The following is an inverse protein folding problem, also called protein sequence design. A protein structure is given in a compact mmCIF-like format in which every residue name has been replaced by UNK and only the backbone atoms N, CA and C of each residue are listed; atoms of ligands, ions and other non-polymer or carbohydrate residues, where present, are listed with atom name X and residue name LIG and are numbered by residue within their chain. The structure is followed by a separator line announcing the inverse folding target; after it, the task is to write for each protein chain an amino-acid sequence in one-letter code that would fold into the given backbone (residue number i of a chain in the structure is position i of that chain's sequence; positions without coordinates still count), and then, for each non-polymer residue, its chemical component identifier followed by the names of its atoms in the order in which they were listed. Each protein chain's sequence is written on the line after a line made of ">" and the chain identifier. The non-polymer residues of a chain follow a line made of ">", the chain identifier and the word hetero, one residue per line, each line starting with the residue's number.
data_IF_815341080561
#
_entry.id   IF_815341080561
#
_cell.length_a   1.000
_cell.length_b   1.000
_cell.length_c   1.000
_cell.angle_alpha   90.00
_cell.angle_beta   90.00
_cell.angle_gamma   90.00
#
_symmetry.space_group_name_H-M   'P 1'
#
loop_
_entity.id
_entity.type
_entity.pdbx_description
1 polymer ?
#
# COMPACT_ATOMS: atom_id res chain seq x y z
N UNK A 1 -33.58 0.57 -17.45
CA UNK A 1 -32.82 0.89 -16.01
C UNK A 1 -31.42 -0.10 -16.71
N UNK A 2 -30.03 0.91 -15.95
CA UNK A 2 -29.12 0.23 -16.77
C UNK A 2 -28.98 -0.52 -15.31
N UNK A 3 -28.24 -1.95 -15.32
CA UNK A 3 -28.19 -3.05 -14.29
C UNK A 3 -27.24 -1.92 -13.41
N UNK A 4 -27.57 -2.03 -11.87
CA UNK A 4 -27.02 -2.11 -10.70
C UNK A 4 -25.48 -2.32 -10.66
N UNK A 5 -25.14 -3.72 -11.09
CA UNK A 5 -24.06 -4.28 -11.43
C UNK A 5 -23.52 -4.96 -12.18
N UNK A 6 -22.44 -5.06 -12.15
CA UNK A 6 -21.24 -5.35 -13.36
C UNK A 6 -20.70 -6.70 -13.12
N UNK A 7 -20.70 -7.50 -14.07
CA UNK A 7 -19.69 -8.80 -14.30
C UNK A 7 -18.17 -8.50 -14.20
N UNK A 8 -17.13 -9.22 -14.15
CA UNK A 8 -16.46 -9.44 -13.74
C UNK A 8 -15.19 -8.37 -14.58
N UNK A 9 -15.51 -8.81 -15.55
CA UNK A 9 -14.95 -8.24 -16.91
C UNK A 9 -15.03 -6.68 -16.92
N UNK A 10 -16.09 -6.03 -17.02
CA UNK A 10 -16.91 -4.94 -16.55
C UNK A 10 -16.65 -4.24 -15.48
N UNK A 11 -16.06 -5.02 -14.64
CA UNK A 11 -15.63 -4.41 -13.60
C UNK A 11 -13.64 -4.19 -13.81
N UNK A 12 -13.26 -5.29 -14.31
CA UNK A 12 -11.86 -5.38 -14.43
C UNK A 12 -11.77 -4.23 -15.55
N UNK A 13 -12.11 -4.03 -16.57
CA UNK A 13 -11.95 -2.99 -17.88
C UNK A 13 -12.20 -1.61 -17.23
N UNK A 14 -13.29 -1.56 -16.21
CA UNK A 14 -13.61 -0.01 -15.75
C UNK A 14 -12.62 0.44 -14.74
N UNK A 15 -12.07 -0.41 -13.96
CA UNK A 15 -11.32 -0.27 -12.65
C UNK A 15 -9.84 -0.65 -13.34
N UNK A 16 -8.77 -0.79 -14.39
CA UNK A 16 -7.95 -0.78 -14.90
C UNK A 16 -7.07 -1.67 -14.05
N UNK A 17 -7.78 -2.57 -13.48
CA UNK A 17 -7.53 -4.05 -12.95
C UNK A 17 -7.68 -5.28 -13.67
N UNK A 18 -6.62 -6.03 -13.44
CA UNK A 18 -6.70 -7.55 -13.80
C UNK A 18 -7.85 -8.26 -13.05
N UNK A 19 -8.66 -9.20 -13.94
CA UNK A 19 -9.65 -10.23 -13.11
C UNK A 19 -8.98 -10.68 -11.67
N UNK A 20 -7.86 -11.33 -12.09
CA UNK A 20 -7.04 -12.34 -11.07
C UNK A 20 -6.82 -11.29 -9.87
N UNK A 21 -6.50 -10.15 -9.54
CA UNK A 21 -6.45 -8.64 -8.56
C UNK A 21 -7.90 -8.75 -7.92
N UNK A 22 -9.03 -8.69 -8.74
CA UNK A 22 -10.01 -8.85 -8.30
C UNK A 22 -10.60 -9.89 -7.55
N UNK A 23 -10.60 -11.08 -8.27
CA UNK A 23 -10.52 -12.15 -7.12
C UNK A 23 -10.16 -12.01 -5.92
N UNK A 24 -8.41 -11.62 -5.91
CA UNK A 24 -7.51 -11.64 -4.83
C UNK A 24 -8.35 -10.47 -3.97
N UNK A 25 -8.75 -9.08 -4.20
CA UNK A 25 -9.70 -8.32 -3.51
C UNK A 25 -10.70 -9.13 -2.59
N UNK A 26 -11.38 -9.52 -3.53
CA UNK A 26 -12.51 -10.25 -2.96
C UNK A 26 -12.30 -11.63 -1.97
N UNK A 27 -11.39 -12.14 -1.92
CA UNK A 27 -10.32 -13.07 -1.18
C UNK A 27 -10.13 -12.68 0.00
N UNK A 28 -9.16 -11.54 0.23
CA UNK A 28 -8.88 -10.59 1.82
C UNK A 28 -9.94 -9.97 1.92
N UNK A 29 -11.30 -9.82 1.25
CA UNK A 29 -12.20 -9.16 2.21
C UNK A 29 -12.42 -7.75 1.59
N UNK A 30 -11.59 -6.88 0.93
CA UNK A 30 -11.65 -5.89 0.20
C UNK A 30 -13.00 -5.69 -0.49
N UNK A 31 -13.18 -6.23 -1.10
CA UNK A 31 -14.72 -6.11 -1.96
C UNK A 31 -15.53 -7.50 -2.18
N UNK A 32 -16.73 -7.22 -2.02
CA UNK A 32 -17.73 -7.88 -2.12
C UNK A 32 -18.55 -8.25 -3.43
N UNK A 33 -18.97 -9.47 -4.10
CA UNK A 33 -19.60 -9.96 -5.49
C UNK A 33 -20.84 -10.95 -4.74
N UNK A 34 -22.28 -10.97 -5.25
CA UNK A 34 -22.91 -11.89 -5.24
C UNK A 34 -22.76 -12.78 -6.52
N UNK A 35 -23.45 -13.95 -6.18
CA UNK A 35 -23.76 -15.20 -7.34
C UNK A 35 -24.79 -14.77 -7.95
N UNK A 36 -25.30 -14.83 -9.46
CA UNK A 36 -26.18 -15.39 -9.91
C UNK A 36 -26.54 -17.11 -10.10
N UNK A 37 -27.65 -17.72 -10.38
CA UNK A 37 -28.18 -18.59 -10.45
C UNK A 37 -26.98 -19.52 -11.41
N UNK A 38 -26.21 -18.52 -12.23
CA UNK A 38 -25.37 -19.64 -13.36
C UNK A 38 -24.29 -19.68 -12.69
N UNK A 39 -24.05 -19.57 -11.17
CA UNK A 39 -22.58 -19.63 -10.82
C UNK A 39 -21.91 -18.09 -10.87
N UNK A 40 -22.55 -17.08 -11.60
CA UNK A 40 -21.43 -15.95 -12.23
C UNK A 40 -21.24 -14.62 -10.81
N UNK A 41 -19.82 -14.64 -10.75
CA UNK A 41 -20.40 -12.98 -10.25
C UNK A 41 -20.23 -11.89 -10.76
N UNK A 42 -21.33 -11.33 -9.67
CA UNK A 42 -21.92 -9.64 -9.88
C UNK A 42 -21.44 -8.85 -8.64
N UNK A 43 -21.03 -7.65 -9.44
CA UNK A 43 -20.38 -6.73 -8.68
C UNK A 43 -21.31 -5.66 -8.37
N UNK A 44 -21.63 -4.61 -6.95
CA UNK A 44 -22.22 -3.90 -7.29
C UNK A 44 -21.22 -2.29 -7.76
N UNK A 45 -21.78 -1.48 -8.40
CA UNK A 45 -21.28 -0.45 -8.96
C UNK A 45 -20.61 0.49 -7.82
N UNK A 46 -20.65 0.53 -6.77
CA UNK A 46 -19.82 1.20 -5.72
C UNK A 46 -18.29 0.57 -5.73
N UNK A 47 -18.50 -0.96 -6.39
CA UNK A 47 -17.01 -1.58 -5.88
C UNK A 47 -16.34 -0.67 -7.02
N UNK A 48 -16.20 -0.38 -8.04
CA UNK A 48 -15.35 0.79 -8.50
C UNK A 48 -14.77 1.46 -7.55
N UNK A 49 -15.47 2.31 -6.89
CA UNK A 49 -15.08 3.39 -6.14
C UNK A 49 -14.38 2.57 -4.53
N UNK A 50 -14.51 1.50 -4.67
CA UNK A 50 -13.75 0.80 -3.46
C UNK A 50 -12.55 0.40 -4.32
N UNK A 51 -12.61 -0.26 -5.26
CA UNK A 51 -11.41 -0.68 -6.26
C UNK A 51 -10.27 0.46 -6.42
N UNK A 52 -10.93 1.63 -7.40
CA UNK A 52 -10.13 3.08 -6.82
C UNK A 52 -9.56 3.29 -5.72
N UNK A 53 -9.94 2.95 -4.47
CA UNK A 53 -8.82 3.44 -3.12
C UNK A 53 -8.37 3.00 -2.91
N UNK A 54 -8.72 1.02 -3.30
CA UNK A 54 -7.66 -0.24 -2.79
C UNK A 54 -6.44 0.51 -3.96
N UNK A 55 -6.13 0.83 -4.97
CA UNK A 55 -5.05 1.24 -6.04
C UNK A 55 -4.26 2.01 -5.37
N UNK A 56 -5.37 3.75 -5.35
CA UNK A 56 -4.29 4.55 -4.32
C UNK A 56 -3.84 4.79 -3.34
N UNK A 57 -4.53 3.89 -2.16
CA UNK A 57 -3.47 3.11 -1.02
C UNK A 57 -2.68 2.84 -1.58
N UNK A 58 -2.70 1.70 -2.79
CA UNK A 58 -1.09 0.87 -2.67
C UNK A 58 -0.29 1.67 -3.69
N UNK A 59 -0.64 2.76 -4.23
CA UNK A 59 0.54 3.66 -5.08
C UNK A 59 1.11 4.59 -3.93
N UNK A 60 0.02 5.04 -3.05
CA UNK A 60 1.13 5.26 -1.78
C UNK A 60 1.67 4.26 -1.25
N UNK A 61 2.47 3.37 -1.41
CA UNK A 61 2.58 2.40 -0.80
C UNK A 61 2.37 1.41 0.40
N UNK A 62 0.94 1.51 0.66
CA UNK A 62 0.27 1.33 1.55
C UNK A 62 0.68 -0.73 2.19
N UNK A 63 0.56 -1.01 2.65
CA UNK A 63 0.39 -2.13 2.47
C UNK A 63 -1.18 -2.77 2.55
N UNK A 64 -1.47 -4.07 1.76
CA UNK A 64 -2.73 -4.13 1.87
C UNK A 64 -3.70 -4.44 2.96
N UNK A 65 -2.76 -5.49 3.66
CA UNK A 65 -2.97 -5.84 4.94
C UNK A 65 -3.49 -4.55 6.04
N UNK A 66 -2.86 -3.32 5.95
CA UNK A 66 -3.50 -2.19 6.47
C UNK A 66 -4.92 -1.74 6.03
N UNK A 67 -5.21 -1.34 4.05
CA UNK A 67 -6.13 -1.33 3.70
C UNK A 67 -6.90 -2.33 4.03
N UNK A 68 -6.97 -3.43 4.21
CA UNK A 68 -7.59 -4.53 4.93
C UNK A 68 -8.43 -4.39 6.19
N UNK A 69 -7.67 -3.64 7.09
CA UNK A 69 -7.97 -3.31 8.49
C UNK A 69 -8.71 -2.09 8.66
N UNK A 70 -8.47 -1.39 7.79
CA UNK A 70 -9.20 -0.47 7.68
C UNK A 70 -10.45 -0.90 7.14
N UNK A 71 -10.64 -1.02 6.19
CA UNK A 71 -11.46 -1.64 5.22
C UNK A 71 -13.10 -2.62 6.16
N UNK A 72 -12.15 -2.85 7.53
CA UNK A 72 -13.00 -4.31 8.35
C UNK A 72 -14.12 -3.26 9.31
N UNK A 73 -13.50 -1.89 9.21
CA UNK A 73 -14.15 -1.18 10.37
C UNK A 73 -15.57 0.12 9.42
N UNK A 74 -15.49 -0.32 8.40
CA UNK A 74 -16.56 0.42 7.51
C UNK A 74 -17.73 -1.20 7.32
N UNK A 75 -18.91 -0.35 7.43
CA UNK A 75 -19.82 -1.21 7.04
C UNK A 75 -19.64 -2.15 5.95
N UNK A 76 -20.55 -3.55 6.06
CA UNK A 76 -20.18 -4.95 5.32
C UNK A 76 -20.62 -4.42 3.80
N UNK A 77 -21.87 -3.21 4.08
CA UNK A 77 -23.01 -3.64 2.57
C UNK A 77 -23.08 -2.14 2.43
N UNK A 78 -22.43 -1.14 3.02
CA UNK A 78 -22.40 0.11 2.30
C UNK A 78 -21.22 0.75 1.69
N UNK A 79 -21.38 1.60 1.11
CA UNK A 79 -20.70 2.36 0.22
C UNK A 79 -20.04 3.51 1.36
N UNK A 80 -18.93 3.28 1.83
CA UNK A 80 -18.09 4.26 2.82
C UNK A 80 -18.16 5.76 2.23
N UNK A 81 -19.11 6.26 3.58
CA UNK A 81 -19.11 7.63 3.35
C UNK A 81 -17.94 8.38 3.32
N UNK A 82 -17.94 10.15 3.03
CA UNK A 82 -17.22 10.65 3.31
C UNK A 82 -16.30 11.11 4.38
N UNK A 83 -17.00 10.67 5.53
CA UNK A 83 -16.18 10.50 6.85
C UNK A 83 -15.05 9.77 7.01
N UNK A 84 -15.88 8.58 6.66
CA UNK A 84 -15.41 7.02 6.79
C UNK A 84 -13.57 7.27 5.39
N UNK A 85 -14.03 7.81 4.86
CA UNK A 85 -13.07 8.65 3.94
C UNK A 85 -12.06 9.38 4.35
N UNK A 86 -12.22 11.05 4.93
CA UNK A 86 -11.41 11.42 5.61
C UNK A 86 -10.70 10.78 6.72
N UNK A 87 -11.00 9.62 7.90
CA UNK A 87 -10.52 8.93 8.94
C UNK A 87 -9.65 8.65 8.44
N UNK A 88 -9.60 7.91 6.71
CA UNK A 88 -8.70 6.28 6.18
C UNK A 88 -7.88 7.52 5.75
N UNK A 89 -8.21 8.12 5.08
CA UNK A 89 -6.92 8.85 3.91
C UNK A 89 -5.94 9.96 4.23
N UNK A 90 -6.42 10.69 6.10
CA UNK A 90 -6.07 11.33 7.44
C UNK A 90 -4.47 10.07 8.04
N UNK A 91 -5.43 8.98 7.89
CA UNK A 91 -4.38 8.15 8.49
C UNK A 91 -2.93 7.50 7.73
N UNK A 92 -2.83 7.44 6.21
CA UNK A 92 -2.57 7.45 4.98
C UNK A 92 -1.43 8.11 4.56
N UNK A 93 -2.29 9.49 4.75
CA UNK A 93 -1.32 10.95 4.66
C UNK A 93 -0.09 10.75 5.83
N UNK A 94 -0.78 10.88 7.19
CA UNK A 94 0.34 10.37 8.45
C UNK A 94 1.79 9.62 7.91
N UNK A 95 1.54 8.11 7.14
CA UNK A 95 2.42 6.95 7.02
C UNK A 95 2.93 7.25 5.88
N UNK A 96 2.34 8.27 5.03
CA UNK A 96 2.92 8.71 4.11
C UNK A 96 3.83 10.03 4.14
N UNK A 97 3.53 10.98 5.16
CA UNK A 97 4.45 11.92 5.56
C UNK A 97 5.62 11.45 5.97
N UNK A 98 5.15 10.11 7.13
CA UNK A 98 6.63 9.60 7.82
C UNK A 98 7.64 8.82 7.04
N UNK A 99 7.06 8.69 5.94
CA UNK A 99 8.06 7.94 4.87
C UNK A 99 9.21 8.70 4.13
N UNK A 100 7.89 9.92 3.48
CA UNK A 100 9.12 10.97 3.20
C UNK A 100 10.01 11.91 3.71
N UNK A 101 9.20 12.02 5.12
CA UNK A 101 10.17 12.26 5.79
C UNK A 101 11.99 11.73 6.80
N UNK A 102 11.87 10.37 6.26
CA UNK A 102 12.23 9.31 6.12
C UNK A 102 13.47 9.19 5.20
N UNK A 103 13.13 9.60 4.09
CA UNK A 103 13.50 9.29 2.32
C UNK A 103 14.27 10.36 2.62
N UNK A 104 13.89 11.34 2.95
CA UNK A 104 14.28 12.98 2.80
C UNK A 104 15.62 13.28 3.81
N UNK A 105 15.50 12.38 5.18
CA UNK A 105 16.40 12.59 5.72
C UNK A 105 17.18 11.29 5.40
N UNK A 106 17.36 10.48 5.13
CA UNK A 106 17.91 9.27 4.22
C UNK A 106 19.14 9.98 2.51
N UNK A 107 17.79 10.87 1.62
CA UNK A 107 18.87 11.50 0.83
C UNK A 107 19.55 12.44 1.27
N UNK A 108 19.44 13.42 2.46
CA UNK A 108 20.41 14.77 2.82
C UNK A 108 21.73 13.76 3.12
N UNK A 109 21.63 12.63 3.83
CA UNK A 109 22.40 12.45 4.95
C UNK A 109 23.62 11.35 3.58
N UNK A 110 23.01 10.74 2.28
CA UNK A 110 23.84 10.48 1.27
C UNK A 110 24.22 11.47 0.51
N UNK A 111 23.95 12.85 0.54
CA UNK A 111 24.47 13.51 0.15
C UNK A 111 25.87 14.02 0.94
N UNK A 112 25.86 13.95 2.12
CA UNK A 112 27.04 14.15 3.46
C UNK A 112 28.25 12.60 2.67
N UNK A 113 27.66 12.18 2.31
CA UNK A 113 28.63 10.81 2.71
C UNK A 113 29.22 10.93 1.25
N UNK A 114 29.00 11.23 -0.02
CA UNK A 114 29.62 11.94 -1.30
C UNK A 114 30.92 12.75 -0.93
N UNK A 115 30.68 14.02 0.30
CA UNK A 115 31.14 14.93 0.72
C UNK A 115 32.56 14.14 1.69
N UNK A 116 31.79 13.27 2.15
CA UNK A 116 32.61 12.69 3.26
C UNK A 116 34.17 12.00 2.73
N UNK A 117 34.59 11.40 1.11
CA UNK A 117 35.47 10.86 0.78
C UNK A 117 36.29 9.51 1.39
N UNK A 118 35.49 9.16 2.41
CA UNK A 118 36.31 7.73 3.19
C UNK A 118 36.11 6.18 2.47
N UNK A 119 35.55 6.42 1.06
CA UNK A 119 35.75 5.09 0.09
C UNK A 119 35.26 3.71 0.75
N UNK A 120 35.03 3.36 2.03
CA UNK A 120 34.74 2.29 2.84
C UNK A 120 33.76 2.04 3.69
N UNK A 121 32.87 1.55 2.90
CA UNK A 121 31.80 1.20 4.17
C UNK A 121 31.77 0.38 5.33
N UNK A 122 33.01 0.60 6.03
CA UNK A 122 33.38 -0.18 6.83
C UNK A 122 33.79 1.02 8.43
N UNK A 123 34.34 2.25 7.96
CA UNK A 123 34.26 3.38 8.52
C UNK A 123 32.98 4.28 7.96
N UNK A 124 31.98 3.90 7.70
CA UNK A 124 30.98 5.20 6.93
C UNK A 124 29.89 5.11 8.18
N UNK A 125 30.03 6.13 9.49
CA UNK A 125 29.52 6.59 10.24
C UNK A 125 28.09 6.71 9.70
N UNK A 126 27.81 7.22 8.66
CA UNK A 126 25.78 7.10 8.12
C UNK A 126 26.10 5.64 7.86
N UNK A 127 26.17 4.34 7.53
CA UNK A 127 25.92 3.07 7.58
C UNK A 127 25.70 2.75 9.05
N UNK A 128 27.06 2.68 9.62
CA UNK A 128 27.65 2.33 10.91
C UNK A 128 28.04 3.70 11.96
N UNK A 129 26.94 3.79 12.75
CA UNK A 129 26.78 5.18 13.11
C UNK A 129 27.40 4.98 14.89
N UNK A 130 27.82 3.19 15.15
CA UNK A 130 27.87 3.13 16.71
C UNK A 130 29.40 2.11 16.34
N UNK A 131 30.04 2.16 14.96
CA UNK A 131 31.05 1.59 14.87
C UNK A 131 32.24 2.10 15.40
N UNK A 132 32.49 1.73 16.63
CA UNK A 132 33.92 1.90 17.31
C UNK A 132 34.90 1.07 17.46
N UNK A 133 35.27 0.15 15.89
CA UNK A 133 35.73 -1.00 15.57
C UNK A 133 37.30 0.04 15.14
N UNK A 134 38.41 0.05 15.66
CA UNK A 134 39.56 0.71 15.15
C UNK A 134 40.49 -0.78 14.97
N UNK A 135 40.24 -1.14 14.01
CA UNK A 135 40.81 -2.42 13.09
C UNK A 135 40.27 -3.05 11.64
N UNK A 136 40.91 -3.00 10.91
CA UNK A 136 41.36 -3.32 9.52
C UNK A 136 40.00 -4.73 9.46
N UNK A 137 39.28 -4.78 9.10
CA UNK A 137 38.61 -6.12 8.42
C UNK A 137 37.23 -6.58 9.37
N UNK A 138 36.57 -6.89 8.58
CA UNK A 138 35.36 -8.65 9.30
C UNK A 138 35.80 -9.65 9.94
N UNK A 139 35.49 -9.91 10.87
CA UNK A 139 35.93 -11.27 11.19
C UNK A 139 34.35 -12.12 11.64
N UNK A 140 34.47 -13.21 10.60
CA UNK A 140 33.26 -14.37 11.34
C UNK A 140 32.98 -14.31 12.61
N UNK A 141 31.51 -14.33 13.16
CA UNK A 141 31.75 -14.70 14.98
C UNK A 141 31.72 -16.63 15.03
N UNK A 142 32.06 -17.51 14.98
CA UNK A 142 31.99 -18.82 15.69
C UNK A 142 31.26 -18.79 17.28
#
# INVERSE_FOLDING_TARGET
>A
MASTELTVGQLAERSGVAVSALHFYERQGLISSRRTPGNQRRFDRSMLRRVAVIRAAQRAGIPLAVIAEAFSQLPADGVPDQADWQRLSAAWRRELDDRIHRLEALRDRLGGCIGCGCLSLAECRFVNPDDAARGTGSRVLE
#
